data_IF_491829028643
#
_entry.id   IF_491829028643
#
_cell.length_a   1.000
_cell.length_b   1.000
_cell.length_c   1.000
_cell.angle_alpha   90.00
_cell.angle_beta   90.00
_cell.angle_gamma   90.00
#
_symmetry.space_group_name_H-M   'P 1'
#
loop_
_entity.id
_entity.type
_entity.pdbx_description
1 polymer ?
#
# COMPACT_ATOMS: atom_id res chain seq x y z
N UNK A 1 29.23 -66.71 -24.49
CA UNK A 1 28.74 -65.33 -24.87
C UNK A 1 27.24 -65.16 -24.49
N UNK A 2 26.42 -65.18 -23.60
CA UNK A 2 24.93 -65.01 -23.25
C UNK A 2 24.73 -63.92 -22.31
N UNK A 3 24.28 -63.10 -23.02
CA UNK A 3 24.15 -62.02 -22.10
C UNK A 3 22.45 -62.36 -21.05
N UNK A 4 22.83 -62.26 -19.64
CA UNK A 4 21.88 -62.19 -18.75
C UNK A 4 21.87 -60.63 -18.88
N UNK A 5 20.27 -60.41 -19.29
CA UNK A 5 20.00 -58.64 -18.22
C UNK A 5 18.05 -58.65 -17.95
N UNK A 6 18.71 -58.78 -16.69
CA UNK A 6 17.58 -58.60 -15.68
C UNK A 6 15.98 -57.79 -15.99
N UNK A 7 15.08 -59.03 -15.67
CA UNK A 7 13.70 -58.27 -15.64
C UNK A 7 13.92 -57.43 -14.22
N UNK A 8 13.67 -56.18 -14.56
CA UNK A 8 13.18 -55.32 -13.86
C UNK A 8 11.89 -54.32 -14.30
N UNK A 9 10.66 -54.90 -13.42
CA UNK A 9 9.36 -54.61 -12.64
C UNK A 9 8.75 -53.47 -13.08
N UNK A 10 8.03 -53.71 -13.74
CA UNK A 10 6.47 -52.94 -14.25
C UNK A 10 6.03 -52.18 -12.40
N UNK A 11 5.92 -50.94 -12.27
CA UNK A 11 5.25 -50.17 -11.81
C UNK A 11 5.60 -48.62 -11.59
N UNK A 12 4.76 -48.05 -12.38
CA UNK A 12 5.14 -46.34 -12.39
C UNK A 12 3.51 -46.06 -13.30
N UNK A 13 2.19 -47.01 -12.55
CA UNK A 13 1.13 -46.09 -12.80
C UNK A 13 0.78 -45.41 -11.65
N UNK A 14 1.33 -43.81 -11.84
CA UNK A 14 1.24 -42.45 -10.88
C UNK A 14 1.37 -41.64 -11.63
N UNK A 15 0.21 -40.42 -12.22
CA UNK A 15 -0.73 -40.30 -11.58
C UNK A 15 -1.31 -39.16 -12.56
N UNK A 16 -2.59 -38.93 -12.70
CA UNK A 16 -3.32 -37.46 -13.51
C UNK A 16 -2.93 -36.23 -12.92
N UNK A 17 -2.61 -35.51 -13.78
CA UNK A 17 -3.01 -33.62 -13.45
C UNK A 17 -2.82 -33.01 -11.70
N UNK A 18 -2.38 -32.18 -11.86
CA UNK A 18 -2.83 -31.18 -10.93
C UNK A 18 -1.47 -30.14 -10.62
N UNK A 19 -2.14 -28.87 -11.16
CA UNK A 19 -1.96 -27.53 -10.59
C UNK A 19 -0.40 -27.01 -11.05
N UNK A 20 -0.56 -26.37 -12.12
CA UNK A 20 0.90 -24.96 -12.08
C UNK A 20 0.67 -24.08 -10.81
N UNK A 21 1.90 -24.03 -9.88
CA UNK A 21 1.16 -22.72 -9.21
C UNK A 21 2.68 -22.00 -9.61
N UNK A 22 2.85 -20.95 -10.10
CA UNK A 22 4.42 -19.79 -10.55
C UNK A 22 4.38 -19.59 -8.96
N UNK A 23 4.91 -20.13 -8.15
CA UNK A 23 5.63 -18.87 -6.67
C UNK A 23 6.60 -18.41 -7.07
N UNK A 24 6.61 -17.15 -7.70
CA UNK A 24 7.47 -15.72 -7.37
C UNK A 24 6.54 -14.64 -8.79
N UNK A 25 5.53 -14.84 -8.81
CA UNK A 25 4.68 -13.71 -9.32
C UNK A 25 4.37 -12.75 -8.49
N UNK A 26 4.55 -12.57 -7.49
CA UNK A 26 4.20 -11.83 -6.05
C UNK A 26 4.49 -10.30 -6.39
N UNK A 27 3.95 -9.48 -7.65
CA UNK A 27 4.16 -8.60 -7.77
C UNK A 27 4.53 -7.53 -6.95
N UNK A 28 5.75 -6.40 -7.28
CA UNK A 28 5.80 -5.05 -7.04
C UNK A 28 4.55 -4.05 -7.57
N UNK A 29 3.12 -4.76 -7.53
CA UNK A 29 2.27 -4.12 -7.71
C UNK A 29 0.88 -4.45 -6.77
N UNK A 30 1.47 -4.97 -5.68
CA UNK A 30 0.41 -5.19 -4.27
C UNK A 30 -0.11 -3.85 -3.81
N UNK A 31 -1.29 -3.38 -4.64
CA UNK A 31 -1.74 -2.02 -4.21
C UNK A 31 -3.08 -2.54 -2.79
N UNK A 32 -2.45 -1.89 -1.15
CA UNK A 32 -3.05 -2.44 0.23
C UNK A 32 -4.41 -3.12 0.14
N UNK A 33 -4.17 -4.44 -0.58
CA UNK A 33 -5.47 -4.87 -0.73
C UNK A 33 -6.77 -5.68 0.93
N UNK A 34 -5.89 -5.52 1.63
CA UNK A 34 -6.35 -5.60 3.08
C UNK A 34 -6.99 -4.88 3.64
N UNK A 35 -8.33 -4.77 3.69
CA UNK A 35 -8.82 -3.05 4.54
C UNK A 35 -7.87 -3.22 6.39
N UNK A 36 -7.44 -4.40 6.38
CA UNK A 36 -7.59 -4.46 7.73
C UNK A 36 -5.86 -4.57 7.88
N UNK A 37 -4.87 -3.76 6.42
CA UNK A 37 -3.83 -3.84 7.03
C UNK A 37 -3.90 -2.39 7.23
N UNK A 38 -4.83 -1.25 7.25
CA UNK A 38 -4.75 0.24 8.24
C UNK A 38 -5.95 0.02 9.12
N UNK A 39 -7.04 -0.49 8.78
CA UNK A 39 -8.37 -0.72 9.77
C UNK A 39 -8.27 -1.79 10.99
N UNK A 40 -8.61 -1.67 11.88
CA UNK A 40 -9.37 -2.29 12.58
C UNK A 40 -10.63 -2.78 12.09
N UNK A 41 -11.25 -4.29 12.56
CA UNK A 41 -12.52 -5.00 11.98
C UNK A 41 -13.60 -3.75 12.60
N UNK A 42 -14.29 -2.88 11.77
CA UNK A 42 -15.24 -2.12 11.95
C UNK A 42 -14.39 -1.05 11.61
N UNK A 43 -13.91 -0.51 10.80
CA UNK A 43 -13.39 0.63 9.92
C UNK A 43 -12.82 1.88 10.79
N UNK A 44 -12.55 1.07 12.21
CA UNK A 44 -11.41 2.03 13.24
C UNK A 44 -9.99 1.91 12.31
N UNK A 45 -8.96 2.87 12.30
CA UNK A 45 -7.50 2.92 12.22
C UNK A 45 -7.07 1.92 12.86
N UNK A 46 -5.76 1.30 12.78
CA UNK A 46 -4.48 0.37 14.04
C UNK A 46 -4.44 1.71 15.00
N UNK A 47 -4.18 1.07 16.32
CA UNK A 47 -3.71 2.19 17.39
C UNK A 47 -2.80 2.71 17.54
N UNK A 48 -2.62 3.45 16.21
CA UNK A 48 -1.15 4.10 16.01
C UNK A 48 -1.68 5.45 15.69
N UNK A 49 -1.15 6.14 15.98
CA UNK A 49 -1.02 7.43 14.95
C UNK A 49 -0.48 7.75 13.83
N UNK A 50 -1.69 8.55 12.68
CA UNK A 50 -1.98 7.91 11.47
C UNK A 50 -0.53 8.21 10.69
N UNK A 51 0.29 9.15 11.01
CA UNK A 51 1.23 9.29 10.42
C UNK A 51 2.96 8.13 10.55
N UNK A 52 2.63 7.82 11.64
CA UNK A 52 3.64 6.53 12.04
C UNK A 52 2.89 5.55 11.19
N UNK A 53 0.97 5.55 10.73
CA UNK A 53 0.90 3.99 10.16
C UNK A 53 1.38 4.53 8.70
N UNK A 54 1.70 5.12 8.20
CA UNK A 54 1.65 5.43 6.75
C UNK A 54 3.05 5.28 6.70
N UNK A 55 4.34 5.20 7.70
CA UNK A 55 5.64 5.26 7.93
C UNK A 55 5.84 3.85 8.06
N UNK A 56 5.42 3.09 8.49
CA UNK A 56 5.49 1.51 8.80
C UNK A 56 6.31 1.05 7.52
N UNK A 57 5.17 1.28 6.39
CA UNK A 57 5.29 0.93 5.24
C UNK A 57 6.07 1.77 3.85
N UNK A 58 5.79 2.83 4.14
CA UNK A 58 6.12 4.15 2.97
C UNK A 58 7.32 5.00 4.00
N UNK A 59 8.94 4.59 3.71
CA UNK A 59 9.47 5.32 4.02
C UNK A 59 9.49 6.85 3.63
N UNK A 60 9.40 7.37 3.94
CA UNK A 60 8.98 9.31 3.95
C UNK A 60 10.79 9.59 3.11
N UNK A 61 10.94 9.89 2.04
CA UNK A 61 12.23 10.43 1.31
C UNK A 61 12.13 11.88 1.25
N UNK A 62 11.49 12.62 1.53
CA UNK A 62 10.83 13.96 2.00
C UNK A 62 11.41 14.94 2.82
N UNK A 63 12.82 15.46 2.67
CA UNK A 63 12.79 16.45 4.04
C UNK A 63 11.85 17.91 4.07
N UNK A 64 11.18 17.78 3.32
CA UNK A 64 9.95 19.07 2.70
C UNK A 64 8.71 18.96 3.28
N UNK A 65 8.21 18.26 3.63
CA UNK A 65 6.81 17.80 4.02
C UNK A 65 6.95 17.99 5.42
N UNK A 66 6.37 19.13 5.96
CA UNK A 66 6.05 19.21 7.60
C UNK A 66 4.64 18.77 7.55
N UNK A 67 4.72 17.67 8.56
CA UNK A 67 3.44 16.81 9.02
C UNK A 67 3.71 16.95 10.58
N UNK A 68 2.35 16.87 11.18
CA UNK A 68 2.16 17.18 12.29
C UNK A 68 2.43 18.28 12.92
N UNK A 69 1.99 19.13 12.35
CA UNK A 69 2.13 21.04 12.46
C UNK A 69 0.55 20.91 12.10
N UNK A 70 0.29 22.08 13.64
CA UNK A 70 -1.28 22.62 13.34
C UNK A 70 -0.85 23.86 11.97
N UNK A 71 -1.45 23.92 11.08
CA UNK A 71 -1.26 25.15 10.02
C UNK A 71 -1.63 26.62 9.89
N UNK A 72 -1.18 27.71 10.02
CA UNK A 72 -1.88 28.46 10.44
C UNK A 72 -3.04 29.21 9.73
N UNK A 73 -3.19 28.69 8.92
CA UNK A 73 -4.43 28.73 7.65
C UNK A 73 -4.81 27.43 7.55
N UNK A 74 -6.56 27.42 8.00
CA UNK A 74 -7.00 25.85 8.31
C UNK A 74 -7.51 26.01 6.50
N UNK A 75 -6.84 24.79 5.49
CA UNK A 75 -7.00 24.73 4.55
C UNK A 75 -8.62 23.86 3.88
N UNK A 76 -9.53 24.34 3.46
CA UNK A 76 -11.15 24.71 2.98
C UNK A 76 -11.01 22.77 2.45
N UNK A 77 -11.86 22.21 3.37
CA UNK A 77 -12.14 21.12 2.09
C UNK A 77 -10.70 19.97 2.38
N UNK A 78 -9.84 20.19 2.90
CA UNK A 78 -8.55 19.00 3.10
C UNK A 78 -9.21 18.48 4.45
N UNK A 79 -8.89 16.98 4.30
CA UNK A 79 -8.82 16.48 5.80
C UNK A 79 -7.61 16.78 6.80
N UNK A 80 -7.98 16.98 8.49
CA UNK A 80 -7.02 17.51 9.45
C UNK A 80 -7.44 16.16 10.20
N UNK A 81 -6.20 15.72 11.03
CA UNK A 81 -6.21 14.91 12.35
C UNK A 81 -7.70 15.56 13.27
N UNK A 82 -7.59 15.17 14.41
CA UNK A 82 -8.86 15.40 15.23
C UNK A 82 -7.96 16.77 16.42
N UNK A 83 -6.41 16.81 16.21
CA UNK A 83 -5.92 17.89 16.81
C UNK A 83 -5.97 19.59 15.46
N UNK A 84 -6.38 19.36 14.66
CA UNK A 84 -6.34 20.56 13.18
C UNK A 84 -4.53 20.59 12.84
N UNK A 85 -4.21 18.97 12.94
CA UNK A 85 -2.89 19.05 12.45
C UNK A 85 -3.05 18.26 11.20
N UNK A 86 -2.26 18.60 10.03
CA UNK A 86 -1.56 18.32 8.51
C UNK A 86 -0.98 16.62 9.36
N UNK A 87 -1.29 15.94 8.23
CA UNK A 87 -1.14 14.41 7.97
C UNK A 87 -1.12 14.62 6.69
N UNK A 88 -0.57 12.59 6.53
CA UNK A 88 -0.16 12.10 4.93
C UNK A 88 -1.60 12.55 4.21
N UNK A 89 -2.58 12.15 4.65
CA UNK A 89 -4.05 11.98 4.08
C UNK A 89 -4.24 13.49 4.07
N UNK A 90 -3.85 14.76 4.67
CA UNK A 90 -4.27 15.88 3.86
C UNK A 90 -3.60 16.06 2.74
N UNK A 91 -2.69 15.52 2.06
CA UNK A 91 -2.18 16.08 0.59
C UNK A 91 -2.74 14.80 -0.14
N UNK A 92 -2.94 13.69 0.54
CA UNK A 92 -2.61 12.22 -0.11
C UNK A 92 -4.18 11.74 0.46
N UNK A 93 -4.38 10.28 -1.04
CA UNK A 93 -6.34 10.22 -0.69
C UNK A 93 -5.40 8.44 -1.39
N UNK A 94 -5.37 7.67 -0.46
CA UNK A 94 -4.69 6.39 -0.15
C UNK A 94 -6.15 5.41 -0.61
N UNK A 95 -7.04 6.04 -0.69
CA UNK A 95 -8.19 4.99 -1.54
C UNK A 95 -8.45 5.06 -3.00
N UNK A 96 -7.55 6.30 -3.53
CA UNK A 96 -7.53 6.24 -4.94
C UNK A 96 -9.14 7.30 -5.68
N UNK A 97 -9.65 7.77 -4.81
CA UNK A 97 -10.69 9.16 -5.50
C UNK A 97 -9.95 10.00 -6.20
N UNK A 98 -9.10 10.48 -5.75
CA UNK A 98 -8.29 11.38 -6.42
C UNK A 98 -8.08 11.05 -8.18
N UNK A 99 -8.49 11.74 -8.91
CA UNK A 99 -7.79 11.64 -10.17
C UNK A 99 -6.50 12.32 -10.80
N UNK A 100 -5.51 12.59 -9.93
CA UNK A 100 -4.26 13.52 -10.08
C UNK A 100 -2.94 12.80 -9.44
N UNK A 101 -2.11 13.00 -9.72
CA UNK A 101 -0.66 11.94 -9.38
C UNK A 101 -0.47 11.88 -8.28
N UNK A 102 0.25 10.58 -7.69
CA UNK A 102 1.01 10.54 -6.51
C UNK A 102 -0.25 10.13 -5.71
N UNK A 103 -1.21 9.83 -5.63
CA UNK A 103 -2.71 9.54 -4.98
C UNK A 103 -2.90 11.46 -4.03
N UNK A 104 -2.76 12.13 -5.25
CA UNK A 104 -2.88 13.83 -4.44
C UNK A 104 -4.51 14.05 -4.47
N UNK A 105 -4.95 15.04 -3.61
CA UNK A 105 -6.16 15.11 -3.36
C UNK A 105 -6.77 16.37 -4.80
N UNK A 106 -5.55 17.17 -4.99
CA UNK A 106 -5.95 18.07 -5.64
C UNK A 106 -4.48 17.82 -6.81
N UNK A 107 -4.54 18.37 -7.82
CA UNK A 107 -3.12 19.24 -8.68
C UNK A 107 -1.99 20.11 -7.72
N UNK A 108 -0.94 19.33 -7.79
CA UNK A 108 0.31 19.64 -6.87
C UNK A 108 0.11 20.82 -6.21
N UNK A 109 0.36 21.91 -7.42
CA UNK A 109 0.63 23.61 -7.48
C UNK A 109 -0.70 24.27 -6.36
N UNK A 110 -2.15 23.42 -6.97
CA UNK A 110 -3.34 24.09 -6.36
C UNK A 110 -3.54 23.84 -4.51
N UNK A 111 -2.37 22.59 -4.65
CA UNK A 111 -2.86 21.98 -3.35
C UNK A 111 -1.89 22.63 -2.23
N UNK A 112 -0.33 22.77 -2.67
CA UNK A 112 0.48 23.96 -2.12
C UNK A 112 -0.04 25.66 -1.86
N UNK A 113 -0.74 26.38 -2.90
CA UNK A 113 -1.65 27.32 -2.72
C UNK A 113 -2.54 27.52 -1.69
N UNK A 114 -3.55 26.19 -1.61
CA UNK A 114 -4.44 26.48 -0.84
C UNK A 114 -4.07 27.12 0.73
N UNK A 115 -2.77 26.47 1.37
CA UNK A 115 -1.97 27.61 2.42
C UNK A 115 -1.34 28.24 2.44
N UNK A 116 -0.76 28.40 1.40
CA UNK A 116 0.65 29.20 1.34
C UNK A 116 0.00 30.24 -0.24
N UNK A 117 -0.94 31.00 0.12
CA UNK A 117 -1.43 32.11 -0.32
C UNK A 117 0.25 32.88 -1.09
N UNK A 118 0.13 33.40 -2.29
CA UNK A 118 1.01 34.57 -2.27
C UNK A 118 0.33 35.74 -2.66
#
# INVERSE_FOLDING_TARGET
MRIMICALTALWMVGMTSGASPASAESITTAHKACNDCHLRGAKLKDMPLNELCLACHPANATDHKLGVVPPILPKGLPLDRENRITCITCHEPHGKGTTGHLLRLEQNILCISCHPV
#
